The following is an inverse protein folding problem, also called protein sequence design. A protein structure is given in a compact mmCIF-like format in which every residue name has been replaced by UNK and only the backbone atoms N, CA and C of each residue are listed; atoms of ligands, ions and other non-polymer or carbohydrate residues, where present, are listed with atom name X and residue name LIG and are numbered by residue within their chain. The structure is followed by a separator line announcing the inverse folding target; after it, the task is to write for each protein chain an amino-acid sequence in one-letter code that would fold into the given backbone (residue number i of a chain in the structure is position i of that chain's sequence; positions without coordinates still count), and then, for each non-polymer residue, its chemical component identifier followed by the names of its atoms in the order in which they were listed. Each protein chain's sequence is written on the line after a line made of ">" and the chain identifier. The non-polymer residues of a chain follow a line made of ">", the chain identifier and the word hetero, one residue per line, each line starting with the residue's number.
data_IF_207742385254
#
_entry.id   IF_207742385254
#
_cell.length_a   1.000
_cell.length_b   1.000
_cell.length_c   1.000
_cell.angle_alpha   90.00
_cell.angle_beta   90.00
_cell.angle_gamma   90.00
#
_symmetry.space_group_name_H-M   'P 1'
#
loop_
_entity.id
_entity.type
_entity.pdbx_description
1 polymer ?
#
# COMPACT_ATOMS: atom_id res chain seq x y z
N UNK A 1 -10.54 -16.86 -46.55
CA UNK A 1 -10.65 -16.19 -45.08
C UNK A 1 -11.31 -17.45 -44.25
N UNK A 2 -10.72 -17.70 -43.50
CA UNK A 2 -10.82 -18.95 -42.31
C UNK A 2 -12.11 -19.04 -41.56
N UNK A 3 -13.10 -19.76 -41.57
CA UNK A 3 -14.29 -19.43 -39.98
C UNK A 3 -13.93 -19.14 -38.71
N UNK A 4 -12.41 -19.64 -38.45
CA UNK A 4 -12.42 -18.80 -37.15
C UNK A 4 -12.15 -17.72 -36.72
N UNK A 5 -11.88 -16.75 -38.31
CA UNK A 5 -11.66 -15.29 -37.93
C UNK A 5 -13.09 -14.63 -37.58
N UNK A 6 -14.19 -15.02 -37.98
CA UNK A 6 -15.60 -14.72 -38.05
C UNK A 6 -15.71 -15.10 -36.60
N UNK A 7 -15.75 -16.19 -35.98
CA UNK A 7 -15.94 -16.47 -34.66
C UNK A 7 -15.55 -15.34 -33.49
N UNK A 8 -14.40 -15.17 -33.83
CA UNK A 8 -13.87 -14.13 -32.45
C UNK A 8 -14.02 -12.48 -32.62
N UNK A 9 -14.16 -12.37 -34.21
CA UNK A 9 -14.93 -10.90 -34.38
C UNK A 9 -16.50 -10.85 -33.70
N UNK A 10 -17.61 -11.80 -33.99
CA UNK A 10 -18.96 -12.06 -33.82
C UNK A 10 -18.83 -12.01 -31.88
N UNK A 11 -17.88 -12.53 -31.05
CA UNK A 11 -17.85 -12.86 -29.99
C UNK A 11 -17.24 -11.59 -29.49
N UNK A 12 -16.69 -10.67 -29.75
CA UNK A 12 -16.02 -9.33 -29.38
C UNK A 12 -17.42 -8.58 -29.39
N UNK A 13 -17.77 -8.55 -30.44
CA UNK A 13 -19.23 -7.99 -30.59
C UNK A 13 -20.17 -8.01 -29.64
N UNK A 14 -20.74 -9.51 -29.57
CA UNK A 14 -21.30 -9.71 -28.54
C UNK A 14 -21.23 -9.69 -26.81
N UNK A 15 -19.84 -9.61 -26.35
CA UNK A 15 -19.27 -8.67 -25.08
C UNK A 15 -19.87 -7.61 -24.72
N UNK A 16 -18.97 -6.87 -26.00
CA UNK A 16 -19.53 -5.34 -26.18
C UNK A 16 -20.75 -4.83 -26.05
N UNK A 17 -21.71 -5.20 -26.87
CA UNK A 17 -23.32 -5.14 -26.97
C UNK A 17 -23.67 -5.93 -25.78
N UNK A 18 -23.24 -6.74 -25.01
CA UNK A 18 -23.82 -7.44 -23.59
C UNK A 18 -23.53 -5.99 -22.68
N UNK A 19 -22.46 -5.46 -22.72
CA UNK A 19 -21.90 -4.40 -21.75
C UNK A 19 -22.57 -3.48 -21.63
N UNK A 20 -22.62 -2.99 -23.23
CA UNK A 20 -23.63 -1.92 -23.32
C UNK A 20 -24.87 -1.80 -23.33
N UNK A 21 -25.65 -3.02 -22.54
CA UNK A 21 -27.06 -3.13 -22.24
C UNK A 21 -27.45 -3.33 -20.57
N UNK A 22 -26.01 -3.24 -19.83
CA UNK A 22 -25.83 -3.73 -18.58
C UNK A 22 -26.73 -1.99 -17.97
N UNK A 23 -27.30 -2.41 -16.73
CA UNK A 23 -27.90 -1.18 -15.68
C UNK A 23 -26.53 -0.13 -15.37
N UNK A 24 -26.78 0.95 -15.15
CA UNK A 24 -25.25 1.97 -15.34
C UNK A 24 -24.81 1.56 -14.02
N UNK A 25 -25.56 1.06 -13.28
CA UNK A 25 -24.56 0.24 -11.95
C UNK A 25 -23.94 -0.45 -11.88
N UNK A 26 -24.11 -1.58 -12.52
CA UNK A 26 -23.26 -2.40 -13.04
C UNK A 26 -21.79 -2.28 -14.35
N UNK A 27 -21.78 -1.21 -14.97
CA UNK A 27 -21.40 -0.65 -15.68
C UNK A 27 -20.31 -0.22 -14.76
N UNK A 28 -20.67 0.62 -13.92
CA UNK A 28 -19.38 1.78 -12.99
C UNK A 28 -18.94 0.54 -12.36
N UNK A 29 -19.38 -0.22 -11.79
CA UNK A 29 -19.21 -1.77 -10.96
C UNK A 29 -18.03 -2.47 -11.93
N UNK A 30 -18.12 -2.64 -13.15
CA UNK A 30 -17.21 -3.08 -13.99
C UNK A 30 -16.00 -2.14 -14.52
N UNK A 31 -16.39 -1.09 -14.75
CA UNK A 31 -15.07 -0.10 -14.73
C UNK A 31 -14.05 -0.34 -13.83
N UNK A 32 -14.59 -0.15 -13.01
CA UNK A 32 -13.69 0.31 -11.55
C UNK A 32 -12.80 -1.67 -11.20
N UNK A 33 -13.78 -2.72 -11.59
CA UNK A 33 -13.00 -3.53 -11.52
C UNK A 33 -12.04 -3.49 -12.11
N UNK A 34 -12.10 -3.18 -13.52
CA UNK A 34 -10.93 -3.49 -14.73
C UNK A 34 -9.86 -2.21 -14.45
N UNK A 35 -10.12 -0.92 -13.85
CA UNK A 35 -9.04 0.05 -13.35
C UNK A 35 -8.47 -0.99 -12.45
N UNK A 36 -9.13 -1.41 -11.37
CA UNK A 36 -8.88 -2.14 -10.04
C UNK A 36 -7.81 -3.60 -10.67
N UNK A 37 -8.20 -4.23 -11.65
CA UNK A 37 -7.10 -5.11 -12.23
C UNK A 37 -5.47 -4.63 -12.10
N UNK A 38 -6.21 -3.50 -13.08
CA UNK A 38 -4.82 -2.93 -13.26
C UNK A 38 -3.66 -2.09 -12.95
N UNK A 39 -4.23 -1.52 -11.92
CA UNK A 39 -3.85 -0.88 -10.73
C UNK A 39 -3.12 -1.86 -9.70
N UNK A 40 -3.87 -3.14 -9.47
CA UNK A 40 -3.44 -4.45 -8.75
C UNK A 40 -2.08 -5.14 -9.36
N UNK A 41 -2.19 -4.83 -10.73
CA UNK A 41 -0.95 -5.32 -11.04
C UNK A 41 0.37 -4.85 -10.72
N UNK A 42 0.15 -3.41 -11.24
CA UNK A 42 1.20 -2.45 -10.98
C UNK A 42 1.94 -2.28 -9.77
N UNK A 43 0.95 -2.47 -8.69
CA UNK A 43 0.94 -2.59 -6.86
C UNK A 43 2.16 -3.63 -6.79
N UNK A 44 1.55 -5.04 -7.45
CA UNK A 44 2.07 -6.25 -6.92
C UNK A 44 3.45 -5.57 -7.54
N UNK A 45 3.58 -5.60 -8.81
CA UNK A 45 5.08 -5.73 -9.58
C UNK A 45 5.91 -4.84 -8.60
N UNK A 46 5.48 -3.37 -8.13
CA UNK A 46 6.22 -2.24 -7.65
C UNK A 46 6.70 -3.09 -6.18
N UNK A 47 5.56 -3.87 -5.86
CA UNK A 47 5.63 -4.23 -4.37
C UNK A 47 6.84 -5.24 -3.87
N UNK A 48 7.32 -6.63 -5.30
CA UNK A 48 8.55 -7.31 -4.36
C UNK A 48 9.21 -7.31 -5.91
N UNK A 49 8.69 -6.44 -7.07
CA UNK A 49 9.68 -6.32 -8.52
C UNK A 49 11.21 -5.53 -7.95
N UNK A 50 10.49 -4.40 -7.56
CA UNK A 50 11.42 -2.70 -7.31
C UNK A 50 12.83 -3.27 -5.98
N UNK A 51 12.72 -3.89 -5.18
CA UNK A 51 13.84 -4.75 -5.06
C UNK A 51 14.63 -5.39 -5.19
N UNK A 52 14.03 -6.16 -6.13
CA UNK A 52 14.69 -7.46 -6.94
C UNK A 52 15.70 -6.42 -8.13
N UNK A 53 14.98 -5.57 -8.85
CA UNK A 53 15.09 -5.19 -9.61
C UNK A 53 16.63 -4.66 -9.31
N UNK A 54 16.48 -3.69 -8.24
CA UNK A 54 17.95 -2.81 -7.77
C UNK A 54 18.95 -3.59 -6.95
N UNK A 55 18.71 -4.92 -6.90
CA UNK A 55 19.56 -6.04 -6.33
C UNK A 55 20.02 -6.92 -7.63
N UNK A 56 19.46 -6.72 -8.77
CA UNK A 56 19.40 -7.21 -9.82
C UNK A 56 20.61 -6.66 -10.82
N UNK A 57 20.53 -5.10 -10.38
CA UNK A 57 21.37 -4.06 -11.01
C UNK A 57 22.90 -3.49 -9.87
N UNK A 58 23.05 -4.67 -9.02
CA UNK A 58 24.02 -4.19 -8.14
C UNK A 58 23.80 -3.18 -6.87
N UNK A 59 22.27 -3.45 -6.64
CA UNK A 59 21.85 -2.14 -5.12
C UNK A 59 23.03 -2.52 -4.05
N UNK A 60 23.27 -1.75 -3.75
CA UNK A 60 24.19 -2.03 -1.77
C UNK A 60 22.86 -2.00 -0.51
N UNK A 61 23.21 -2.70 -0.03
CA UNK A 61 21.77 -2.85 1.46
C UNK A 61 21.37 -1.33 1.74
N UNK A 62 22.27 -0.01 1.55
CA UNK A 62 21.74 1.29 1.92
C UNK A 62 21.11 1.62 0.71
N UNK A 63 20.93 1.49 -0.54
CA UNK A 63 19.95 1.86 -2.15
C UNK A 63 18.93 1.56 -1.52
N UNK A 64 19.10 -0.42 -1.45
CA UNK A 64 17.36 -0.64 -1.02
C UNK A 64 16.64 -0.23 0.22
N UNK A 65 17.61 0.01 1.14
CA UNK A 65 16.60 0.93 2.32
C UNK A 65 16.15 2.36 1.85
N UNK A 66 16.82 3.07 0.53
CA UNK A 66 16.15 4.49 0.12
C UNK A 66 14.89 4.22 -0.96
N UNK A 67 14.84 2.65 -1.07
CA UNK A 67 13.99 2.53 -2.05
C UNK A 67 12.16 2.84 -1.57
N UNK A 68 12.16 2.76 -0.53
CA UNK A 68 10.82 3.05 0.20
C UNK A 68 10.95 4.56 0.45
N UNK A 69 11.98 5.09 0.65
CA UNK A 69 11.98 6.53 1.35
C UNK A 69 11.62 7.50 0.23
N UNK A 70 11.68 7.56 -1.55
CA UNK A 70 11.82 8.37 -2.32
C UNK A 70 10.17 8.54 -2.99
N UNK A 71 9.51 7.42 -3.18
CA UNK A 71 8.46 7.82 -3.21
C UNK A 71 7.60 7.96 -2.31
N UNK A 72 7.87 8.04 -0.92
CA UNK A 72 7.15 8.90 0.00
C UNK A 72 7.31 9.93 0.29
N UNK A 73 8.91 10.53 -0.01
CA UNK A 73 8.94 12.07 -0.06
C UNK A 73 8.48 12.94 -1.01
N UNK A 74 8.38 12.24 -2.05
CA UNK A 74 8.07 12.51 -3.28
C UNK A 74 6.09 12.94 -2.96
N UNK A 75 5.40 11.98 -2.32
CA UNK A 75 4.16 12.10 -2.29
C UNK A 75 3.67 13.24 -1.31
N UNK A 76 4.51 13.19 0.08
CA UNK A 76 4.06 14.13 1.04
C UNK A 76 4.81 15.34 0.23
N UNK A 77 5.47 15.55 -0.35
CA UNK A 77 5.72 16.84 -0.85
C UNK A 77 4.93 17.12 -1.85
N UNK A 78 3.82 16.38 -2.96
CA UNK A 78 2.99 16.71 -4.02
C UNK A 78 1.54 16.51 -3.39
N UNK A 79 1.27 16.10 -1.99
CA UNK A 79 -0.34 15.46 -2.05
C UNK A 79 -0.88 16.90 -1.57
N UNK A 80 -0.24 17.97 -0.84
CA UNK A 80 -0.99 19.34 -0.45
C UNK A 80 -1.23 20.00 -1.50
N UNK A 81 -0.13 20.39 -2.59
CA UNK A 81 0.11 21.26 -3.49
C UNK A 81 -1.45 20.96 -4.76
N UNK A 82 -0.80 19.45 -4.66
CA UNK A 82 -2.39 18.50 -5.87
C UNK A 82 -3.48 18.69 -4.61
N UNK A 83 -3.81 18.46 -3.68
CA UNK A 83 -5.05 18.56 -3.06
C UNK A 83 -5.32 19.85 -2.90
N UNK A 84 -4.81 20.93 -3.34
CA UNK A 84 -5.19 22.55 -3.40
C UNK A 84 -5.71 22.70 -5.11
N UNK A 85 -4.62 22.03 -6.00
CA UNK A 85 -4.85 22.13 -7.48
C UNK A 85 -6.56 21.18 -7.80
N UNK A 86 -6.85 20.23 -7.09
CA UNK A 86 -7.54 19.25 -7.17
C UNK A 86 -9.89 19.92 -6.70
N UNK A 87 -9.29 21.13 -5.58
CA UNK A 87 -10.08 21.53 -5.50
C UNK A 87 -10.30 22.77 -6.25
N UNK A 88 -10.13 22.96 -7.02
CA UNK A 88 -9.87 24.32 -8.39
C UNK A 88 -10.50 23.57 -9.36
N UNK A 89 -9.96 22.25 -9.59
CA UNK A 89 -10.56 22.41 -11.26
C UNK A 89 -12.15 21.71 -10.99
N UNK A 90 -12.31 21.86 -12.52
CA UNK A 90 -14.30 21.64 -12.67
C UNK A 90 -14.39 19.79 -12.58
N UNK A 91 -13.08 18.62 -12.60
CA UNK A 91 -13.36 17.41 -12.70
C UNK A 91 -12.39 17.02 -11.86
N UNK A 92 -12.93 15.82 -11.07
CA UNK A 92 -12.34 14.85 -9.87
C UNK A 92 -11.43 13.78 -10.94
N UNK A 93 -11.53 13.94 -11.80
CA UNK A 93 -10.62 12.87 -12.82
C UNK A 93 -9.53 13.80 -13.12
N UNK A 94 -8.99 14.95 -13.59
CA UNK A 94 -8.10 15.66 -13.97
C UNK A 94 -6.79 14.93 -13.46
N UNK A 95 -6.45 15.14 -11.85
CA UNK A 95 -5.06 14.91 -11.03
C UNK A 95 -4.97 13.32 -11.72
N UNK A 96 -5.71 12.04 -10.98
CA UNK A 96 -5.67 10.93 -11.59
C UNK A 96 -5.29 10.57 -13.19
N UNK A 97 -5.88 11.16 -14.27
CA UNK A 97 -5.11 11.13 -15.55
C UNK A 97 -4.07 11.15 -15.43
N UNK A 98 -3.54 13.01 -14.81
CA UNK A 98 -2.35 13.39 -15.63
C UNK A 98 -1.20 12.62 -14.20
N UNK A 99 -1.64 12.07 -12.97
CA UNK A 99 -0.92 10.87 -12.58
C UNK A 99 0.02 9.77 -13.38
N UNK A 100 -1.21 8.81 -14.02
CA UNK A 100 -1.39 8.08 -15.02
C UNK A 100 -0.54 7.87 -16.20
N UNK A 101 -0.66 9.62 -16.69
CA UNK A 101 0.53 10.01 -17.60
C UNK A 101 1.58 10.18 -17.60
N UNK A 102 2.19 10.40 -16.14
CA UNK A 102 3.43 10.79 -15.22
C UNK A 102 3.42 9.47 -15.07
N UNK A 103 2.91 8.14 -14.33
CA UNK A 103 3.58 6.93 -14.27
C UNK A 103 4.25 6.40 -15.46
N UNK A 104 2.61 6.29 -16.58
CA UNK A 104 3.17 5.49 -17.91
C UNK A 104 4.51 6.05 -18.43
N UNK A 105 5.03 7.05 -18.76
CA UNK A 105 6.28 7.63 -19.01
C UNK A 105 7.41 6.94 -18.16
N UNK A 106 7.14 6.99 -16.45
CA UNK A 106 7.72 6.71 -15.26
C UNK A 106 8.20 5.22 -15.63
N UNK A 107 7.46 4.22 -15.88
CA UNK A 107 7.17 2.98 -16.53
C UNK A 107 8.11 2.27 -17.21
N UNK A 108 7.73 3.16 -18.41
CA UNK A 108 8.95 2.49 -19.58
C UNK A 108 9.97 3.52 -19.49
N UNK A 109 10.44 4.65 -18.83
CA UNK A 109 12.03 4.61 -18.22
C UNK A 109 12.45 4.09 -17.47
N UNK A 110 11.47 3.73 -16.32
CA UNK A 110 11.93 2.37 -15.43
C UNK A 110 12.57 1.20 -16.11
N UNK A 111 11.88 0.46 -17.08
CA UNK A 111 12.19 -0.10 -17.72
C UNK A 111 13.41 -0.31 -18.69
N UNK A 112 13.93 1.12 -19.10
CA UNK A 112 15.00 1.27 -19.86
C UNK A 112 16.05 1.40 -19.09
N UNK A 113 16.38 1.27 -17.84
CA UNK A 113 17.24 2.18 -16.56
C UNK A 113 18.38 1.12 -16.72
N UNK A 114 18.28 -0.31 -16.81
CA UNK A 114 19.67 -1.19 -17.02
C UNK A 114 20.42 -0.77 -18.48
N UNK A 115 19.90 -0.36 -19.12
CA UNK A 115 20.40 0.17 -20.39
C UNK A 115 21.17 1.13 -20.96
N UNK A 116 20.90 2.14 -19.75
CA UNK A 116 21.78 3.43 -19.58
C UNK A 116 22.90 3.56 -18.68
N UNK A 117 23.42 2.43 -18.82
CA UNK A 117 25.13 2.15 -18.67
C UNK A 117 25.41 2.70 -16.54
N UNK A 118 26.33 3.69 -16.70
CA UNK A 118 27.36 3.31 -15.36
C UNK A 118 26.01 4.26 -14.25
N UNK A 119 24.93 5.07 -14.77
CA UNK A 119 24.28 6.01 -13.64
C UNK A 119 22.86 5.04 -13.77
N UNK A 120 23.02 3.75 -14.44
CA UNK A 120 21.92 2.84 -13.68
C UNK A 120 20.78 3.50 -12.45
N UNK A 121 21.61 3.00 -11.50
CA UNK A 121 21.15 3.05 -10.24
C UNK A 121 20.85 5.05 -9.62
N UNK A 122 21.36 5.64 -9.68
CA UNK A 122 20.55 7.15 -10.33
C UNK A 122 19.47 6.83 -10.93
N UNK A 123 19.47 6.70 -11.89
CA UNK A 123 18.14 7.18 -12.88
C UNK A 123 16.98 6.06 -12.52
N UNK A 124 17.46 5.06 -11.75
CA UNK A 124 16.50 4.13 -11.18
C UNK A 124 15.43 4.90 -9.74
N UNK A 125 16.82 5.79 -8.86
CA UNK A 125 15.68 6.44 -7.54
C UNK A 125 15.23 7.37 -8.41
N UNK A 126 15.54 8.25 -9.71
CA UNK A 126 14.58 9.13 -10.18
C UNK A 126 13.83 8.89 -10.95
N UNK A 127 13.77 7.58 -11.50
CA UNK A 127 12.39 6.89 -12.04
C UNK A 127 11.15 6.58 -10.96
N UNK A 128 11.76 6.14 -9.73
CA UNK A 128 10.77 5.84 -8.30
C UNK A 128 9.87 7.24 -8.25
N UNK A 129 9.88 8.46 -8.26
CA UNK A 129 9.76 9.32 -8.40
C UNK A 129 8.11 9.49 -9.13
N UNK A 130 8.63 9.21 -10.46
CA UNK A 130 7.37 8.89 -11.48
C UNK A 130 6.75 7.91 -11.77
N UNK A 131 7.10 6.88 -10.77
CA UNK A 131 6.33 5.82 -10.53
C UNK A 131 5.77 5.39 -9.17
N UNK A 132 6.70 5.07 -8.64
CA UNK A 132 5.71 4.43 -7.06
C UNK A 132 5.81 5.86 -6.43
N UNK A 133 6.46 6.99 -6.66
CA UNK A 133 5.92 8.26 -6.35
C UNK A 133 4.18 8.48 -6.87
N UNK A 134 4.14 8.78 -7.95
CA UNK A 134 3.45 8.87 -8.62
C UNK A 134 1.84 8.23 -8.55
N UNK A 135 2.07 6.71 -8.15
CA UNK A 135 0.98 5.81 -7.53
C UNK A 135 0.79 6.47 -6.57
N UNK A 136 1.87 6.68 -5.61
CA UNK A 136 0.80 6.72 -4.09
C UNK A 136 0.30 7.92 -3.88
N UNK A 137 0.24 9.28 -5.23
CA UNK A 137 -0.81 10.58 -5.30
C UNK A 137 -1.83 9.76 -6.02
N UNK A 138 -1.43 9.19 -7.30
CA UNK A 138 -2.88 8.74 -7.54
C UNK A 138 -4.23 7.79 -6.32
N UNK A 139 -3.51 7.24 -5.80
CA UNK A 139 -4.05 6.54 -4.45
C UNK A 139 -4.85 7.35 -3.52
N UNK A 140 -4.10 8.79 -3.38
CA UNK A 140 -4.87 9.91 -2.88
C UNK A 140 -6.14 10.32 -3.41
N UNK A 141 -5.56 11.00 -4.53
CA UNK A 141 -6.67 11.31 -5.26
C UNK A 141 -8.30 10.70 -6.12
N UNK A 142 -7.42 9.38 -5.99
CA UNK A 142 -8.68 8.31 -6.73
C UNK A 142 -9.53 8.15 -5.49
N UNK A 143 -9.60 7.89 -4.17
CA UNK A 143 -10.51 8.26 -3.24
C UNK A 143 -11.50 9.06 -3.31
N UNK A 144 -11.33 10.02 -3.80
CA UNK A 144 -12.25 11.23 -3.79
C UNK A 144 -12.90 11.69 -5.51
N UNK A 145 -12.42 10.73 -6.31
CA UNK A 145 -13.01 10.31 -7.67
C UNK A 145 -13.91 9.35 -7.57
N UNK A 146 -13.67 8.48 -6.88
CA UNK A 146 -14.46 7.18 -6.17
C UNK A 146 -15.77 7.72 -5.59
N UNK A 147 -15.59 9.00 -4.59
CA UNK A 147 -16.79 9.04 -4.08
C UNK A 147 -17.56 9.67 -5.01
N UNK A 148 -17.01 10.70 -5.75
CA UNK A 148 -18.05 11.16 -6.70
C UNK A 148 -18.41 10.79 -7.75
N UNK A 149 -18.08 9.49 -7.80
CA UNK A 149 -18.47 8.47 -9.42
C UNK A 149 -19.57 7.49 -8.49
N UNK A 150 -19.39 7.19 -7.17
CA UNK A 150 -20.49 6.27 -6.66
C UNK A 150 -21.40 6.75 -5.54
N UNK A 151 -22.25 6.67 -5.44
CA UNK A 151 -23.46 6.76 -4.60
C UNK A 151 -23.45 6.02 -2.95
N UNK A 152 -23.00 7.22 -1.93
CA UNK A 152 -23.03 6.03 -1.11
C UNK A 152 -23.74 4.80 -0.65
N UNK A 153 -24.58 4.61 -1.05
CA UNK A 153 -25.63 3.28 -0.85
C UNK A 153 -24.93 2.02 -1.53
N UNK A 154 -23.93 2.55 -2.65
CA UNK A 154 -23.46 1.40 -3.56
C UNK A 154 -21.86 1.38 -3.54
N UNK A 155 -21.44 2.00 -2.55
CA UNK A 155 -20.06 2.31 -2.77
C UNK A 155 -19.42 0.60 -1.89
N UNK A 156 -19.52 0.17 -1.11
CA UNK A 156 -19.34 -0.91 0.03
C UNK A 156 -19.35 -2.16 -1.59
N UNK A 157 -19.90 -2.17 -1.83
CA UNK A 157 -20.68 -3.03 -2.90
C UNK A 157 -19.51 -3.11 -4.04
N UNK A 158 -19.71 -1.82 -4.90
CA UNK A 158 -18.45 -1.41 -5.83
C UNK A 158 -17.19 -1.72 -5.12
N UNK A 159 -16.65 -1.49 -4.26
CA UNK A 159 -15.64 -1.46 -3.38
C UNK A 159 -14.82 -3.30 -3.23
N UNK A 160 -15.60 -3.57 -2.86
CA UNK A 160 -16.16 -5.20 -2.48
C UNK A 160 -15.65 -6.19 -4.16
N UNK A 161 -16.70 -5.71 -5.04
CA UNK A 161 -16.69 -6.39 -6.14
C UNK A 161 -14.79 -5.85 -6.81
N UNK A 162 -14.60 -4.82 -6.49
CA UNK A 162 -13.09 -4.19 -7.27
C UNK A 162 -12.03 -5.64 -6.67
N UNK A 163 -12.34 -5.25 -5.61
CA UNK A 163 -11.32 -5.87 -4.39
C UNK A 163 -11.26 -7.52 -4.87
N UNK A 164 -12.53 -8.06 -5.04
CA UNK A 164 -12.22 -9.24 -5.75
C UNK A 164 -11.64 -9.32 -6.77
N UNK A 165 -11.40 -9.17 -8.23
CA UNK A 165 -10.81 -9.12 -8.79
C UNK A 165 -8.79 -8.89 -8.82
N UNK A 166 -9.05 -7.42 -8.02
CA UNK A 166 -7.80 -7.35 -7.38
C UNK A 166 -6.68 -8.36 -7.06
N UNK A 167 -7.05 -8.88 -5.94
CA UNK A 167 -6.45 -9.89 -5.04
C UNK A 167 -6.51 -11.29 -6.02
N UNK A 168 -7.43 -11.54 -6.93
CA UNK A 168 -6.65 -12.52 -7.98
C UNK A 168 -5.33 -11.98 -8.56
N UNK A 169 -5.38 -11.00 -8.97
CA UNK A 169 -3.73 -10.60 -9.71
C UNK A 169 -3.18 -9.82 -9.05
N UNK A 170 -3.29 -10.02 -7.61
CA UNK A 170 -2.42 -9.77 -6.37
C UNK A 170 -1.38 -11.19 -6.35
N UNK A 171 -2.06 -12.32 -6.70
CA UNK A 171 -1.48 -13.26 -6.23
C UNK A 171 -1.25 -13.77 -7.55
N UNK A 172 -1.03 -13.67 -8.47
CA UNK A 172 -1.01 -13.77 -10.44
C UNK A 172 0.40 -13.25 -10.53
N UNK A 173 0.17 -12.09 -11.12
CA UNK A 173 0.90 -11.39 -11.26
C UNK A 173 2.28 -11.64 -10.47
N UNK A 174 3.04 -11.75 -9.14
CA UNK A 174 4.28 -12.03 -8.63
C UNK A 174 4.74 -12.84 -8.59
N UNK A 175 3.49 -14.40 -8.76
CA UNK A 175 3.95 -15.97 -8.89
C UNK A 175 4.32 -15.95 -10.52
N UNK A 176 3.55 -15.25 -11.75
CA UNK A 176 3.90 -15.69 -12.68
C UNK A 176 5.63 -14.60 -13.12
N UNK A 177 5.81 -13.52 -12.56
CA UNK A 177 6.85 -13.03 -12.65
C UNK A 177 8.00 -13.68 -11.85
N UNK A 178 8.04 -14.54 -10.69
CA UNK A 178 8.98 -15.15 -10.00
C UNK A 178 8.98 -16.24 -10.50
N UNK A 179 8.10 -17.15 -11.37
CA UNK A 179 8.38 -18.36 -12.06
C UNK A 179 9.53 -17.92 -13.11
N UNK A 180 9.07 -17.12 -14.10
CA UNK A 180 9.91 -16.66 -15.40
C UNK A 180 11.40 -16.37 -14.64
N UNK A 181 11.68 -15.84 -13.55
CA UNK A 181 13.03 -15.23 -12.93
C UNK A 181 13.92 -16.34 -12.80
N UNK A 182 12.85 -17.46 -12.00
CA UNK A 182 13.56 -18.59 -11.65
C UNK A 182 13.73 -19.78 -12.75
N UNK A 183 13.23 -19.48 -13.91
CA UNK A 183 14.20 -20.21 -15.17
C UNK A 183 15.62 -19.08 -15.65
N UNK A 184 15.64 -18.16 -15.42
CA UNK A 184 17.39 -17.25 -15.54
C UNK A 184 17.94 -17.75 -14.66
N UNK A 185 19.25 -18.15 -15.72
CA UNK A 185 20.26 -18.47 -14.43
C UNK A 185 21.42 -16.93 -14.55
N UNK A 186 21.24 -16.23 -15.11
CA UNK A 186 21.77 -14.85 -14.95
C UNK A 186 20.97 -13.80 -14.65
N UNK A 187 21.61 -12.36 -14.19
CA UNK A 187 21.53 -11.80 -13.54
C UNK A 187 20.62 -10.38 -14.80
N UNK A 188 21.32 -10.79 -15.62
CA UNK A 188 20.68 -9.94 -17.12
C UNK A 188 19.62 -10.44 -17.41
N UNK A 189 19.50 -11.93 -17.54
CA UNK A 189 18.31 -12.70 -17.86
C UNK A 189 16.83 -12.42 -16.56
N UNK A 190 17.31 -12.22 -15.54
CA UNK A 190 16.25 -11.97 -14.58
C UNK A 190 15.86 -10.17 -14.64
N UNK A 191 17.08 -9.40 -15.05
CA UNK A 191 16.64 -8.18 -15.22
C UNK A 191 15.81 -7.86 -16.66
N UNK A 192 16.20 -8.85 -17.64
CA UNK A 192 15.23 -8.45 -18.86
C UNK A 192 13.64 -9.03 -18.44
N UNK A 193 13.04 -10.05 -17.74
CA UNK A 193 12.13 -10.27 -17.41
C UNK A 193 11.00 -8.81 -16.44
N UNK A 194 12.23 -8.82 -15.43
CA UNK A 194 11.22 -7.39 -14.80
C UNK A 194 11.32 -6.57 -15.74
N UNK A 195 12.17 -5.72 -16.56
CA UNK A 195 12.07 -5.40 -17.71
C UNK A 195 10.69 -5.24 -18.45
N UNK A 196 10.82 -6.33 -18.94
CA UNK A 196 9.10 -6.88 -19.47
C UNK A 196 8.37 -6.56 -18.51
N UNK A 197 7.86 -6.56 -17.50
CA UNK A 197 6.89 -6.47 -16.24
C UNK A 197 6.78 -4.99 -16.37
N UNK A 198 7.90 -4.37 -16.13
CA UNK A 198 7.87 -2.93 -16.01
C UNK A 198 7.02 -2.12 -17.28
N UNK A 199 7.80 -2.66 -18.71
CA UNK A 199 6.75 -2.18 -19.56
C UNK A 199 5.45 -2.47 -19.53
N UNK A 200 5.19 -3.74 -19.21
CA UNK A 200 3.64 -3.87 -19.52
C UNK A 200 3.02 -3.25 -18.38
N UNK A 201 3.59 -3.15 -16.89
CA UNK A 201 3.24 -1.66 -15.99
C UNK A 201 2.67 -0.47 -16.96
N UNK A 202 3.93 -0.15 -17.94
CA UNK A 202 3.18 1.28 -18.67
C UNK A 202 2.32 0.88 -19.63
N UNK A 203 2.04 -0.01 -20.05
CA UNK A 203 0.59 -0.79 -20.71
C UNK A 203 -0.31 -0.43 -19.87
N UNK A 204 -0.70 -1.53 -18.82
CA UNK A 204 -1.43 -1.43 -17.87
C UNK A 204 -1.61 0.05 -17.15
N UNK A 205 -0.83 1.02 -17.43
CA UNK A 205 -1.34 2.13 -16.87
C UNK A 205 -2.19 3.40 -17.54
N UNK A 206 -1.95 2.62 -19.23
CA UNK A 206 -2.76 3.69 -20.19
C UNK A 206 -3.82 2.81 -20.57
N UNK A 207 -4.23 1.27 -19.87
CA UNK A 207 -5.66 0.82 -20.24
C UNK A 207 -6.88 1.12 -18.50
N UNK A 208 -5.21 1.38 -17.87
CA UNK A 208 -6.19 2.06 -16.37
C UNK A 208 -6.58 3.60 -16.64
N UNK A 209 -5.95 4.05 -17.58
CA UNK A 209 -6.44 5.69 -17.98
C UNK A 209 -7.63 5.53 -18.85
N UNK A 210 -7.64 4.62 -19.88
CA UNK A 210 -9.06 4.65 -20.69
C UNK A 210 -9.73 4.02 -19.76
N UNK A 211 -9.89 3.37 -19.02
CA UNK A 211 -10.93 2.90 -18.23
C UNK A 211 -11.67 4.10 -17.45
N UNK A 212 -11.05 4.66 -16.72
CA UNK A 212 -11.01 5.86 -16.09
C UNK A 212 -11.81 7.12 -16.73
N UNK A 213 -11.30 6.90 -18.05
CA UNK A 213 -12.13 7.99 -18.40
C UNK A 213 -13.40 7.68 -19.08
N UNK A 214 -13.75 6.48 -19.06
CA UNK A 214 -15.44 5.91 -19.33
C UNK A 214 -15.89 6.11 -18.01
N UNK A 215 -15.04 6.09 -17.07
CA UNK A 215 -15.95 6.44 -15.22
C UNK A 215 -17.28 7.74 -15.50
N UNK A 216 -18.65 7.64 -15.40
CA UNK A 216 -19.38 8.62 -15.41
C UNK A 216 -18.93 9.72 -14.17
N UNK A 217 -18.35 10.69 -13.95
CA UNK A 217 -18.33 11.45 -13.03
C UNK A 217 -19.46 12.80 -13.07
N UNK A 218 -19.89 13.52 -12.06
CA UNK A 218 -20.92 14.09 -12.12
C UNK A 218 -19.98 15.47 -12.32
N UNK A 219 -19.66 16.57 -13.08
CA UNK A 219 -19.12 17.55 -13.48
C UNK A 219 -19.83 18.65 -11.99
N UNK A 220 -19.09 19.07 -11.17
CA UNK A 220 -19.34 19.71 -10.05
C UNK A 220 -19.80 21.04 -10.97
N UNK A 221 -20.96 21.41 -10.94
CA UNK A 221 -21.92 22.67 -11.13
C UNK A 221 -20.78 23.94 -10.54
N UNK A 222 -20.36 24.86 -10.85
CA UNK A 222 -19.92 26.15 -10.37
C UNK A 222 -20.91 26.22 -8.91
N UNK A 223 -20.77 26.20 -8.06
CA UNK A 223 -21.00 27.03 -6.77
C UNK A 223 -21.68 25.81 -5.72
N UNK A 224 -22.22 24.43 -5.94
CA UNK A 224 -22.47 23.53 -5.28
C UNK A 224 -21.20 22.63 -4.41
N UNK A 225 -20.64 23.27 -3.31
CA UNK A 225 -20.19 22.67 -2.52
C UNK A 225 -20.03 21.28 -2.44
N UNK A 226 -19.09 20.44 -2.35
CA UNK A 226 -19.52 18.96 -2.05
C UNK A 226 -19.99 18.47 -0.49
N UNK A 227 -21.52 18.26 -0.73
CA UNK A 227 -22.51 18.00 -0.42
C UNK A 227 -21.30 16.57 0.92
N UNK A 228 -20.80 17.30 2.28
CA UNK A 228 -20.42 16.73 3.12
C UNK A 228 -19.01 15.63 3.40
N UNK A 229 -18.25 16.04 2.08
CA UNK A 229 -16.56 16.08 2.29
C UNK A 229 -16.74 17.67 3.15
N UNK A 230 -16.39 17.56 4.30
CA UNK A 230 -16.56 19.19 5.38
C UNK A 230 -15.74 19.79 4.38
N UNK A 231 -16.29 21.11 4.98
CA UNK A 231 -15.47 22.74 4.56
C UNK A 231 -13.78 22.49 4.55
N UNK A 232 -13.34 21.93 4.13
CA UNK A 232 -12.20 22.07 3.84
C UNK A 232 -11.52 23.39 3.34
N UNK A 233 -11.56 23.97 4.08
CA UNK A 233 -11.48 25.78 3.77
C UNK A 233 -10.43 25.84 2.43
N UNK A 234 -10.32 26.77 1.37
CA UNK A 234 -9.42 26.46 0.46
C UNK A 234 -8.30 27.24 0.66
N UNK A 235 -7.51 26.88 1.78
CA UNK A 235 -5.78 27.23 1.90
C UNK A 235 -5.39 26.88 3.89
N UNK A 236 -5.01 25.28 2.98
CA UNK A 236 -4.40 25.13 4.04
C UNK A 236 -2.99 25.87 4.38
N UNK A 237 -3.14 26.37 6.04
CA UNK A 237 -2.20 26.94 6.33
C UNK A 237 -1.54 26.51 7.57
N UNK A 238 -0.30 26.26 7.94
CA UNK A 238 0.43 26.01 8.60
C UNK A 238 -0.11 26.63 10.04
N UNK A 239 -0.68 26.98 9.91
CA UNK A 239 -1.75 27.64 11.51
C UNK A 239 -2.71 26.42 11.25
N UNK A 240 -3.54 26.10 10.04
CA UNK A 240 -4.17 24.80 10.54
C UNK A 240 -3.69 23.48 11.03
N UNK A 241 -2.84 23.27 10.37
CA UNK A 241 -1.95 22.38 11.21
C UNK A 241 -1.18 22.32 13.28
N UNK A 242 -0.82 23.82 13.13
CA UNK A 242 -0.95 24.04 14.22
C UNK A 242 -1.90 24.09 15.41
N UNK A 243 -3.09 24.31 14.71
CA UNK A 243 -4.68 24.31 15.17
C UNK A 243 -4.92 22.63 15.42
N UNK A 244 -4.60 21.36 14.12
CA UNK A 244 -4.45 20.55 14.76
C UNK A 244 -3.55 19.60 15.72
N UNK A 245 -2.73 20.02 15.95
CA UNK A 245 -1.54 19.86 16.82
C UNK A 245 -1.99 20.06 18.25
N UNK A 246 -2.61 21.41 18.52
CA UNK A 246 -2.79 21.81 19.51
C UNK A 246 -4.05 20.68 20.19
N UNK A 247 -4.82 20.56 18.64
CA UNK A 247 -6.04 19.82 18.92
C UNK A 247 -5.64 18.60 19.64
N UNK A 248 -5.10 17.68 19.44
CA UNK A 248 -4.76 16.57 19.67
C UNK A 248 -3.72 16.80 21.18
N UNK A 249 -3.42 17.68 21.21
CA UNK A 249 -2.78 17.99 23.21
C UNK A 249 -3.79 18.20 23.68
N UNK A 250 -5.16 18.44 23.85
CA UNK A 250 -5.84 19.48 24.04
C UNK A 250 -7.13 18.37 24.19
N UNK A 251 -7.56 17.35 23.49
CA UNK A 251 -8.45 16.02 23.70
C UNK A 251 -7.78 15.28 23.81
N UNK A 252 -8.55 14.55 25.30
CA UNK A 252 -7.64 13.27 26.19
C UNK A 252 -8.11 11.96 24.77
N UNK A 253 -8.90 11.91 24.14
CA UNK A 253 -9.35 10.63 22.95
C UNK A 253 -8.26 10.56 22.18
N UNK A 254 -7.96 11.95 21.67
CA UNK A 254 -6.92 11.90 20.23
C UNK A 254 -5.74 11.66 20.69
N UNK A 255 -5.06 12.26 21.50
CA UNK A 255 -3.86 12.16 22.52
C UNK A 255 -3.78 10.47 22.84
N UNK A 256 -4.51 9.72 23.35
CA UNK A 256 -4.54 8.40 22.99
C UNK A 256 -4.46 7.57 22.15
N UNK A 257 -4.94 8.39 21.11
CA UNK A 257 -5.15 7.62 19.83
C UNK A 257 -3.58 8.06 19.05
N UNK A 258 -3.27 8.73 19.12
CA UNK A 258 -1.71 9.41 18.28
C UNK A 258 -0.55 9.37 18.91
N UNK A 259 -0.79 9.64 19.82
CA UNK A 259 0.89 8.92 21.09
C UNK A 259 0.65 7.21 20.69
N UNK A 260 0.03 6.14 20.98
CA UNK A 260 0.59 4.99 20.68
C UNK A 260 -0.02 4.20 19.70
N UNK A 261 -0.46 5.04 18.48
CA UNK A 261 -0.83 4.41 17.24
C UNK A 261 0.45 4.74 16.85
N UNK A 262 0.56 5.87 16.48
CA UNK A 262 2.15 6.81 15.71
C UNK A 262 3.26 5.85 16.20
N UNK A 263 3.46 5.72 17.37
CA UNK A 263 4.34 4.71 17.92
C UNK A 263 4.48 3.15 17.49
N UNK A 264 3.38 2.92 17.45
CA UNK A 264 3.18 1.37 16.50
C UNK A 264 3.71 1.77 15.30
N UNK A 265 3.11 2.56 14.70
CA UNK A 265 3.66 2.75 12.84
C UNK A 265 5.60 3.09 13.15
N UNK A 266 5.76 3.81 13.78
CA UNK A 266 7.39 3.87 13.92
C UNK A 266 8.01 2.29 14.38
N UNK A 267 7.31 1.72 15.26
CA UNK A 267 7.86 0.17 15.57
C UNK A 267 7.62 -0.66 14.05
N UNK A 268 7.02 -0.63 13.65
CA UNK A 268 6.56 -1.46 12.44
C UNK A 268 7.23 -1.33 11.67
N UNK A 269 7.17 -0.14 10.93
CA UNK A 269 7.72 -0.09 9.91
C UNK A 269 9.85 0.38 9.93
N UNK A 270 9.92 0.18 10.97
CA UNK A 270 11.31 0.11 10.98
C UNK A 270 12.16 -1.11 10.42
N UNK A 271 11.58 -2.47 10.26
CA UNK A 271 12.54 -3.41 9.57
C UNK A 271 11.64 -3.70 8.30
N UNK A 272 11.15 -2.82 7.40
CA UNK A 272 10.75 -3.05 6.46
C UNK A 272 11.38 -3.72 5.05
N UNK A 273 12.52 -2.56 5.35
CA UNK A 273 13.52 -3.03 3.91
C UNK A 273 14.20 -3.65 4.95
N UNK A 274 14.49 -4.61 5.60
CA UNK A 274 15.41 -5.39 6.71
C UNK A 274 14.10 -6.97 6.08
N UNK A 275 13.16 -6.73 6.18
CA UNK A 275 12.70 -7.98 5.55
C UNK A 275 12.92 -8.28 4.22
N UNK A 276 13.32 -7.77 3.33
CA UNK A 276 13.84 -8.19 1.88
C UNK A 276 15.05 -8.85 2.56
N UNK A 277 16.05 -7.81 2.51
CA UNK A 277 17.53 -7.68 3.16
C UNK A 277 17.81 -9.48 3.79
N UNK A 278 17.30 -9.79 5.18
CA UNK A 278 16.85 -10.85 5.47
C UNK A 278 16.51 -12.10 4.76
N UNK A 279 15.24 -12.16 3.97
CA UNK A 279 14.83 -12.99 3.23
C UNK A 279 15.74 -13.71 2.46
N UNK A 280 16.65 -12.54 1.36
CA UNK A 280 17.36 -12.82 -0.21
C UNK A 280 18.73 -13.08 0.94
N UNK A 281 19.65 -12.03 2.22
CA UNK A 281 20.89 -12.99 2.13
C UNK A 281 20.61 -13.62 2.94
N UNK A 282 19.81 -13.90 3.91
CA UNK A 282 20.04 -14.75 4.97
C UNK A 282 19.41 -15.73 5.14
N UNK A 283 17.88 -15.94 4.89
CA UNK A 283 17.40 -17.01 4.37
C UNK A 283 17.79 -17.61 2.78
N UNK A 284 18.12 -16.98 1.85
CA UNK A 284 18.39 -17.70 1.21
C UNK A 284 17.34 -17.98 -0.37
N UNK A 285 16.41 -17.55 -0.21
CA UNK A 285 14.61 -17.44 -0.64
C UNK A 285 15.13 -17.11 -1.82
N UNK A 286 15.04 -17.93 -3.14
CA UNK A 286 15.04 -17.77 -4.41
C UNK A 286 13.82 -16.58 -4.74
N UNK A 287 14.02 -16.40 -5.78
CA UNK A 287 13.02 -15.26 -6.47
C UNK A 287 11.61 -16.08 -6.50
N UNK A 288 10.94 -16.78 -6.66
CA UNK A 288 10.34 -17.79 -7.01
C UNK A 288 9.45 -17.95 -5.50
N UNK A 289 10.36 -18.59 -4.71
CA UNK A 289 10.38 -18.27 -3.12
C UNK A 289 9.45 -17.17 -2.06
N UNK A 290 10.24 -15.90 -2.95
CA UNK A 290 9.45 -14.79 -2.42
C UNK A 290 8.36 -14.34 -3.13
N UNK A 291 8.32 -14.55 -4.09
CA UNK A 291 6.55 -14.44 -5.16
C UNK A 291 5.76 -15.11 -4.11
N UNK A 292 5.81 -16.62 -4.43
CA UNK A 292 5.13 -17.29 -3.41
C UNK A 292 4.97 -16.49 -2.12
N UNK A 293 5.55 -16.45 -1.32
CA UNK A 293 5.67 -15.52 -0.18
C UNK A 293 4.16 -14.39 0.01
N UNK A 294 4.88 -13.22 -0.97
CA UNK A 294 3.51 -12.06 -1.08
C UNK A 294 2.28 -13.16 -1.83
N UNK A 295 2.49 -13.83 -2.51
CA UNK A 295 0.81 -14.51 -3.07
C UNK A 295 0.39 -15.03 -1.63
N UNK A 296 0.71 -16.12 -1.01
CA UNK A 296 0.22 -16.76 0.36
C UNK A 296 0.23 -15.65 1.45
N UNK A 297 0.50 -14.74 1.28
CA UNK A 297 0.29 -13.62 2.60
C UNK A 297 -0.87 -12.78 2.26
N UNK A 298 -0.92 -12.48 0.87
CA UNK A 298 -2.12 -11.94 0.42
C UNK A 298 -3.68 -12.96 0.67
N UNK A 299 -3.42 -14.14 0.47
CA UNK A 299 -4.57 -15.35 1.16
C UNK A 299 -4.79 -14.82 2.33
N UNK A 300 -3.66 -15.06 3.32
CA UNK A 300 -3.70 -15.13 4.76
C UNK A 300 -4.45 -13.93 5.42
N UNK A 301 -4.14 -12.59 4.94
CA UNK A 301 -4.47 -11.46 5.23
C UNK A 301 -6.19 -11.19 4.87
N UNK A 302 -6.55 -11.86 3.67
CA UNK A 302 -8.05 -11.73 3.36
C UNK A 302 -8.70 -12.67 4.29
N UNK A 303 -8.14 -14.07 4.52
CA UNK A 303 -8.77 -15.07 5.38
C UNK A 303 -8.86 -14.13 6.83
N UNK A 304 -7.99 -13.86 7.31
CA UNK A 304 -7.97 -13.08 8.81
C UNK A 304 -9.16 -11.78 8.40
N UNK A 305 -9.86 -11.62 7.31
CA UNK A 305 -10.60 -10.05 7.29
C UNK A 305 -11.77 -10.56 8.24
N UNK A 306 -12.27 -11.64 7.66
CA UNK A 306 -13.82 -12.10 8.73
C UNK A 306 -13.77 -12.21 9.87
N UNK A 307 -12.57 -12.88 10.41
CA UNK A 307 -12.50 -12.99 11.47
C UNK A 307 -11.71 -11.92 12.60
N UNK A 308 -11.54 -11.41 11.99
CA UNK A 308 -10.94 -9.54 12.56
C UNK A 308 -12.15 -8.46 12.70
N UNK A 309 -13.47 -8.62 11.88
CA UNK A 309 -14.62 -8.21 11.47
C UNK A 309 -15.13 -8.30 12.70
N UNK A 310 -15.58 -10.04 12.56
CA UNK A 310 -16.30 -10.23 13.54
C UNK A 310 -15.74 -10.27 15.24
N UNK A 311 -14.44 -9.90 15.58
CA UNK A 311 -13.76 -9.35 16.38
C UNK A 311 -14.32 -7.73 16.46
N UNK A 312 -14.29 -7.09 15.74
CA UNK A 312 -14.52 -5.53 15.86
C UNK A 312 -16.06 -5.29 16.08
N UNK A 313 -16.59 -6.41 15.58
CA UNK A 313 -18.66 -6.23 15.77
C UNK A 313 -18.69 -6.72 17.43
N UNK A 314 -17.90 -7.51 17.68
CA UNK A 314 -18.40 -8.31 19.27
C UNK A 314 -17.25 -7.63 20.42
N UNK A 315 -16.32 -6.64 20.23
CA UNK A 315 -15.56 -6.41 21.22
C UNK A 315 -15.19 -4.60 20.68
N UNK A 316 -14.44 -4.39 20.10
CA UNK A 316 -14.48 -2.99 19.29
C UNK A 316 -13.17 -2.65 18.13
N UNK A 317 -13.39 -1.89 17.34
CA UNK A 317 -11.81 -1.74 16.75
C UNK A 317 -10.89 -1.09 17.36
N UNK A 318 -10.57 -0.99 18.69
CA UNK A 318 -9.30 -0.87 19.76
C UNK A 318 -9.12 -2.07 20.02
N UNK A 319 -9.85 -3.08 20.51
CA UNK A 319 -9.37 -4.50 20.95
C UNK A 319 -8.81 -5.10 19.60
N UNK A 320 -9.33 -5.24 18.31
CA UNK A 320 -9.07 -5.72 17.06
C UNK A 320 -7.75 -5.26 16.83
N UNK A 321 -6.78 -4.00 16.88
CA UNK A 321 -6.10 -3.50 16.47
C UNK A 321 -4.82 -3.89 17.77
N UNK A 322 -5.07 -4.39 18.80
CA UNK A 322 -4.36 -5.67 19.43
C UNK A 322 -3.44 -6.75 18.86
N UNK A 323 -4.71 -7.97 18.29
CA UNK A 323 -4.38 -9.01 17.71
C UNK A 323 -2.98 -8.16 16.31
N UNK A 324 -3.27 -7.07 15.77
CA UNK A 324 -2.49 -6.68 15.16
C UNK A 324 -1.00 -6.32 16.07
N UNK A 325 -0.73 -5.72 16.78
CA UNK A 325 0.03 -5.55 17.54
C UNK A 325 1.22 -7.34 18.02
N UNK A 326 0.03 -7.48 18.65
CA UNK A 326 1.05 -8.89 18.78
C UNK A 326 1.24 -9.79 17.52
N UNK A 327 0.82 -9.93 16.56
CA UNK A 327 1.41 -10.62 15.53
C UNK A 327 2.68 -10.20 15.11
N UNK A 328 2.52 -9.01 14.33
CA UNK A 328 3.42 -7.91 13.87
C UNK A 328 4.90 -8.06 15.09
N UNK A 329 4.24 -8.11 16.72
CA UNK A 329 5.60 -8.16 17.63
C UNK A 329 6.07 -9.46 17.53
N UNK A 330 5.97 -10.39 17.34
CA UNK A 330 6.26 -11.72 16.55
C UNK A 330 6.78 -12.06 15.65
N UNK A 331 6.73 -11.68 14.78
CA UNK A 331 7.35 -11.16 13.09
C UNK A 331 8.87 -11.15 12.87
N UNK A 332 9.41 -10.35 14.15
CA UNK A 332 11.03 -10.48 14.27
C UNK A 332 12.01 -11.58 14.59
N UNK A 333 11.17 -12.64 15.29
CA UNK A 333 11.32 -13.96 15.74
C UNK A 333 11.69 -14.61 14.31
N UNK A 334 10.71 -14.49 13.55
CA UNK A 334 10.87 -15.56 12.18
C UNK A 334 12.63 -15.37 11.69
N UNK A 335 13.18 -14.23 11.84
CA UNK A 335 14.17 -13.60 11.10
C UNK A 335 15.36 -13.67 12.08
N UNK A 336 15.08 -14.37 12.76
CA UNK A 336 16.24 -14.68 14.61
C UNK A 336 16.18 -16.41 13.71
N UNK A 337 15.01 -17.10 14.16
CA UNK A 337 14.84 -18.72 13.79
C UNK A 337 15.18 -19.48 12.44
N UNK A 338 14.60 -18.45 11.30
CA UNK A 338 14.62 -19.21 9.98
C UNK A 338 15.96 -19.48 9.68
N UNK A 339 17.14 -18.74 9.85
CA UNK A 339 18.39 -18.50 9.28
C UNK A 339 19.08 -20.06 9.90
N UNK A 340 18.56 -20.49 10.70
CA UNK A 340 19.30 -21.37 11.52
C UNK A 340 18.50 -22.89 11.22
N UNK A 341 17.57 -22.92 10.03
CA UNK A 341 17.15 -24.35 9.52
C UNK A 341 18.07 -24.19 8.48
N UNK A 342 18.17 -25.83 8.17
CA UNK A 342 18.50 -26.55 6.75
C UNK A 342 17.80 -25.79 5.87
N UNK A 343 18.72 -25.56 5.10
CA UNK A 343 18.00 -24.49 3.46
C UNK A 343 17.31 -25.17 3.09
N UNK A 344 16.64 -26.38 2.74
CA UNK A 344 15.50 -26.78 2.39
C UNK A 344 14.03 -26.28 3.14
N UNK A 345 14.24 -26.17 4.24
CA UNK A 345 13.43 -26.01 4.79
C UNK A 345 12.60 -24.44 5.51
N UNK A 346 13.81 -23.52 4.89
CA UNK A 346 13.84 -22.41 5.21
C UNK A 346 12.46 -21.63 4.41
N UNK A 347 12.50 -21.66 3.67
CA UNK A 347 11.59 -21.12 2.36
C UNK A 347 10.02 -21.20 2.72
N UNK A 348 9.63 -22.60 3.23
CA UNK A 348 8.28 -23.07 3.55
C UNK A 348 7.84 -22.60 5.21
N UNK A 349 9.32 -22.97 6.08
CA UNK A 349 8.68 -21.96 7.22
C UNK A 349 8.58 -20.78 7.37
N UNK A 350 9.19 -20.35 6.66
CA UNK A 350 9.54 -18.60 6.59
C UNK A 350 7.49 -18.27 6.05
N UNK A 351 7.23 -18.88 4.79
CA UNK A 351 6.01 -18.49 4.42
C UNK A 351 4.87 -18.80 5.53
N UNK A 352 4.63 -20.20 5.92
CA UNK A 352 4.09 -20.35 7.26
C UNK A 352 3.83 -19.29 8.29
N UNK A 353 5.05 -18.96 8.79
CA UNK A 353 5.16 -18.47 10.21
C UNK A 353 4.87 -16.82 9.08
N UNK A 354 5.38 -16.14 8.16
CA UNK A 354 4.63 -14.74 8.05
C UNK A 354 3.28 -14.70 7.70
N UNK A 355 2.72 -15.82 7.00
CA UNK A 355 1.33 -15.61 6.90
C UNK A 355 0.76 -15.66 7.95
N UNK A 356 0.91 -16.65 9.06
CA UNK A 356 -0.24 -16.82 10.54
C UNK A 356 0.11 -15.86 11.22
N UNK A 357 1.13 -15.16 11.28
CA UNK A 357 1.86 -14.14 12.52
C UNK A 357 1.22 -12.70 11.66
N UNK A 358 1.63 -12.41 10.26
CA UNK A 358 1.22 -11.17 9.80
C UNK A 358 -0.23 -11.20 9.34
N UNK A 359 -1.22 -12.30 9.15
CA UNK A 359 -2.80 -11.80 8.89
C UNK A 359 -3.47 -11.36 9.24
N UNK A 360 -3.42 -11.22 10.99
CA UNK A 360 -4.01 -9.95 11.68
C UNK A 360 -3.49 -8.56 11.41
N UNK A 361 -2.26 -8.12 10.76
CA UNK A 361 -2.11 -7.12 9.84
C UNK A 361 -3.38 -6.24 9.64
N UNK A 362 -4.17 -6.97 8.64
CA UNK A 362 -5.75 -6.88 8.35
C UNK A 362 -6.40 -5.38 9.19
N UNK A 363 -6.10 -5.34 10.77
CA UNK A 363 -6.81 -5.19 11.41
C UNK A 363 -6.52 -3.43 11.65
N UNK A 364 -5.48 -3.24 10.97
CA UNK A 364 -4.03 -1.90 10.80
C UNK A 364 -5.24 -1.44 10.35
N UNK A 365 -5.56 -1.66 9.10
CA UNK A 365 -6.12 -0.82 7.88
C UNK A 365 -7.77 -0.44 8.57
N UNK A 366 -8.42 -1.70 8.61
CA UNK A 366 -9.86 -1.67 9.38
C UNK A 366 -9.85 -0.90 10.40
N UNK A 367 -9.34 -0.58 11.36
CA UNK A 367 -9.41 -0.37 12.66
C UNK A 367 -8.85 1.17 13.09
N UNK A 368 -7.32 1.26 12.63
CA UNK A 368 -7.01 2.72 12.78
C UNK A 368 -7.93 3.89 12.27
N UNK A 369 -8.43 3.93 11.16
CA UNK A 369 -9.12 5.05 10.41
C UNK A 369 -10.98 4.86 11.43
N UNK A 370 -11.18 4.41 11.62
CA UNK A 370 -12.59 4.31 12.51
C UNK A 370 -12.19 5.06 13.80
N UNK A 371 -10.87 4.13 14.67
CA UNK A 371 -10.70 4.92 16.13
C UNK A 371 -10.50 6.54 15.71
N UNK A 372 -9.42 6.88 14.70
CA UNK A 372 -9.30 8.29 14.71
C UNK A 372 -10.84 8.94 14.58
N UNK A 373 -11.64 8.09 13.62
CA UNK A 373 -13.01 8.83 13.01
C UNK A 373 -14.18 9.30 14.26
N UNK A 374 -13.61 8.28 15.19
CA UNK A 374 -14.55 8.32 16.73
C UNK A 374 -13.90 9.20 17.77
N UNK A 375 -12.59 9.38 17.43
CA UNK A 375 -11.88 10.36 18.53
C UNK A 375 -11.89 11.94 17.78
N UNK A 376 -12.36 11.88 16.71
CA UNK A 376 -11.53 13.22 15.91
C UNK A 376 -13.37 14.34 15.88
N UNK A 377 -13.19 15.48 16.61
CA UNK A 377 -14.46 16.48 16.54
C UNK A 377 -14.71 16.26 14.68
N UNK A 378 -16.26 16.71 14.92
CA UNK A 378 -16.76 17.56 13.42
C UNK A 378 -15.90 18.09 12.95
N UNK A 379 -15.68 19.26 13.53
CA UNK A 379 -15.21 20.75 12.69
C UNK A 379 -13.87 19.92 11.89
N UNK A 380 -12.47 18.83 13.13
CA UNK A 380 -11.26 19.11 12.26
C UNK A 380 -10.95 17.89 12.43
N UNK A 381 -12.39 17.12 11.41
CA UNK A 381 -12.44 15.72 11.36
C UNK A 381 -11.03 15.39 10.12
N UNK A 382 -11.29 15.98 8.85
CA UNK A 382 -10.70 15.81 7.59
C UNK A 382 -8.79 16.48 8.10
N UNK A 383 -9.06 17.05 8.97
CA UNK A 383 -7.70 17.31 9.30
C UNK A 383 -6.81 16.48 10.20
N UNK A 384 -7.01 15.97 10.85
CA UNK A 384 -6.77 14.92 11.77
C UNK A 384 -6.47 13.73 11.48
N UNK A 385 -7.25 13.41 10.28
CA UNK A 385 -6.90 12.65 8.83
C UNK A 385 -5.61 12.50 8.35
N UNK A 386 -5.79 13.89 7.77
CA UNK A 386 -4.58 14.18 6.93
C UNK A 386 -3.55 14.57 8.07
N UNK A 387 -3.49 15.35 9.18
CA UNK A 387 -2.19 14.80 9.55
C UNK A 387 -1.87 13.98 10.07
N UNK A 388 -2.98 12.34 10.59
CA UNK A 388 -2.20 11.34 10.86
C UNK A 388 -0.97 10.41 9.58
N UNK A 389 -2.36 10.44 8.47
CA UNK A 389 -2.05 10.35 7.14
C UNK A 389 -0.09 10.69 6.65
N UNK A 390 -0.01 11.60 7.10
CA UNK A 390 1.17 12.44 6.92
C UNK A 390 2.40 12.08 7.95
N UNK A 391 1.94 11.66 9.13
CA UNK A 391 2.72 11.18 10.25
C UNK A 391 3.43 9.54 9.97
N UNK A 392 2.03 9.17 9.05
CA UNK A 392 2.48 7.55 8.93
C UNK A 392 3.39 7.13 7.61
N UNK A 393 3.06 8.20 6.45
CA UNK A 393 4.05 8.48 5.55
C UNK A 393 5.00 8.87 6.07
N UNK A 394 5.28 10.05 6.61
CA UNK A 394 6.68 10.53 7.10
C UNK A 394 7.32 9.27 8.15
N UNK A 395 6.89 8.44 8.57
CA UNK A 395 7.64 7.18 9.07
C UNK A 395 7.45 6.30 8.26
N UNK A 396 7.00 6.13 7.19
CA UNK A 396 7.24 5.23 6.39
C UNK A 396 8.17 5.79 5.22
N UNK A 397 8.85 6.99 4.98
CA UNK A 397 9.72 7.30 4.53
C UNK A 397 11.09 6.99 5.14
N UNK A 398 11.25 7.45 6.27
CA UNK A 398 12.27 7.68 7.04
C UNK A 398 12.90 6.42 7.82
N UNK A 399 11.49 5.44 8.08
CA UNK A 399 12.01 3.97 9.02
C UNK A 399 12.75 2.97 8.63
N UNK A 400 12.58 2.50 7.11
CA UNK A 400 13.27 1.57 6.74
C UNK A 400 14.71 1.87 6.31
N UNK A 401 14.69 2.94 5.77
CA UNK A 401 16.09 3.83 5.50
C UNK A 401 17.02 3.27 7.58
N UNK A 402 16.05 3.66 8.20
CA UNK A 402 16.80 4.33 10.12
C UNK A 402 17.38 2.34 10.50
N UNK A 403 16.55 1.59 10.18
CA UNK A 403 16.43 0.25 9.75
C UNK A 403 17.79 0.20 9.45
N UNK A 404 17.81 -0.29 8.19
CA UNK A 404 18.96 -0.31 7.73
C UNK A 404 20.43 -0.23 8.16
N UNK A 405 20.48 1.34 8.29
CA UNK A 405 21.19 2.51 9.12
C UNK A 405 21.93 1.41 10.18
N UNK A 406 21.28 1.10 11.30
CA UNK A 406 21.21 0.82 12.30
C UNK A 406 21.83 -1.13 12.39
N UNK A 407 21.39 -1.53 11.09
CA UNK A 407 21.70 -2.81 11.10
C UNK A 407 23.34 -2.51 10.63
N UNK A 408 23.69 -1.90 9.50
CA UNK A 408 24.81 -1.27 8.96
C UNK A 408 25.78 -1.25 10.52
N UNK A 409 25.42 -0.34 11.01
CA UNK A 409 26.15 0.20 12.05
C UNK A 409 26.76 -0.88 13.18
N UNK A 410 25.48 -2.12 13.18
CA UNK A 410 25.94 -3.87 14.22
C UNK A 410 26.78 -4.46 13.29
N UNK A 411 27.40 -4.41 12.42
CA UNK A 411 28.24 -5.28 11.71
C UNK A 411 27.76 -5.37 10.45
N UNK A 412 26.36 -5.44 9.97
CA UNK A 412 25.85 -5.76 8.49
C UNK A 412 26.38 -7.12 8.26
N UNK A 413 26.26 -8.16 9.08
CA UNK A 413 26.23 -9.48 9.34
C UNK A 413 25.30 -10.44 10.06
N UNK A 414 25.13 -11.98 10.20
CA UNK A 414 24.35 -12.70 10.73
C UNK A 414 24.20 -12.57 11.85
N UNK A 415 24.82 -11.71 12.82
CA UNK A 415 24.80 -11.03 14.10
C UNK A 415 24.54 -10.01 14.33
N UNK A 416 24.34 -9.16 13.52
CA UNK A 416 23.92 -8.01 13.07
C UNK A 416 22.48 -8.27 13.03
N UNK A 417 22.19 -8.74 12.27
CA UNK A 417 20.89 -9.08 11.54
C UNK A 417 20.15 -9.84 13.01
N UNK A 418 20.64 -10.07 13.85
CA UNK A 418 19.99 -11.02 15.40
C UNK A 418 19.85 -9.73 16.41
N UNK A 419 20.95 -8.98 16.54
CA UNK A 419 20.97 -7.81 17.51
C UNK A 419 19.67 -7.24 16.47
N UNK A 420 19.83 -6.71 15.28
CA UNK A 420 18.80 -6.00 15.27
C UNK A 420 17.16 -6.31 15.29
N UNK A 421 17.17 -7.52 15.21
CA UNK A 421 15.71 -8.11 15.11
C UNK A 421 15.38 -8.25 17.17
N UNK A 422 16.32 -8.37 17.71
CA UNK A 422 16.09 -8.41 19.09
C UNK A 422 15.49 -6.83 19.74
N UNK A 423 16.21 -5.73 19.20
CA UNK A 423 15.85 -4.95 19.08
C UNK A 423 14.69 -4.47 18.51
N UNK A 424 13.99 -4.96 17.49
CA UNK A 424 13.04 -4.36 17.11
C UNK A 424 11.72 -5.31 17.61
N UNK A 425 11.73 -6.60 17.88
CA UNK A 425 10.99 -7.10 19.35
C UNK A 425 10.83 -6.25 20.54
N UNK A 426 11.91 -6.14 20.83
CA UNK A 426 11.90 -4.80 22.42
C UNK A 426 10.59 -3.75 22.28
N UNK A 427 10.83 -3.22 20.99
CA UNK A 427 10.38 -1.54 20.54
C UNK A 427 8.63 -2.08 20.06
N UNK A 428 8.55 -3.09 19.32
CA UNK A 428 7.14 -3.82 19.07
C UNK A 428 6.74 -4.31 20.17
N UNK A 429 7.31 -5.00 21.42
CA UNK A 429 6.94 -5.33 23.13
C UNK A 429 6.03 -4.00 23.32
N UNK A 430 7.24 -3.23 23.56
CA UNK A 430 6.69 -1.32 24.09
C UNK A 430 5.29 -1.15 23.12
N UNK A 431 5.19 -1.11 22.08
CA UNK A 431 4.21 -0.46 21.35
C UNK A 431 2.71 -1.16 21.36
N UNK A 432 3.24 -2.53 21.23
CA UNK A 432 1.81 -3.57 21.55
C UNK A 432 1.07 -2.72 23.25
N UNK A 433 2.09 -2.74 24.63
CA UNK A 433 1.91 -2.70 25.36
C UNK A 433 1.18 -1.16 25.48
N UNK A 434 1.66 -0.38 24.67
CA UNK A 434 0.99 1.23 24.37
C UNK A 434 -0.56 0.83 23.58
N UNK A 435 -0.25 0.11 22.71
CA UNK A 435 -2.06 -0.35 22.32
C UNK A 435 -2.84 -0.74 23.22
N UNK A 436 -2.71 -2.07 24.29
CA UNK A 436 -3.26 -2.68 25.39
C UNK A 436 -3.72 -1.50 26.45
N UNK A 437 -2.78 -0.93 26.62
CA UNK A 437 -2.55 0.26 27.89
C UNK A 437 -3.89 1.65 26.99
N UNK A 438 -3.69 1.61 25.84
CA UNK A 438 -4.93 2.58 25.22
C UNK A 438 -6.47 1.97 25.34
N UNK A 439 -5.91 0.95 25.16
CA UNK A 439 -7.30 0.08 25.06
C UNK A 439 -8.40 0.09 26.37
N UNK A 440 -7.54 0.22 27.46
CA UNK A 440 -7.26 -0.37 29.15
C UNK A 440 -8.25 1.39 29.40
N UNK A 441 -7.12 2.07 29.08
CA UNK A 441 -7.46 3.84 28.96
C UNK A 441 -8.97 4.13 28.44
N UNK A 442 -8.94 4.20 27.43
CA UNK A 442 -10.49 4.05 26.70
C UNK A 442 -11.67 3.56 27.10
N UNK A 443 -11.54 1.93 27.51
CA UNK A 443 -12.68 1.54 28.49
C UNK A 443 -13.01 2.19 29.65
N UNK A 444 -11.74 2.65 30.78
CA UNK A 444 -12.08 3.01 31.60
C UNK A 444 -12.95 4.24 31.41
N UNK A 445 -12.57 5.53 30.66
CA UNK A 445 -12.63 6.49 30.38
C UNK A 445 -13.87 6.65 29.63
N UNK A 446 -14.32 6.27 28.85
CA UNK A 446 -15.45 6.16 28.15
C UNK A 446 -15.46 6.75 26.71
N UNK A 447 -14.31 6.39 25.81
CA UNK A 447 -14.24 7.14 24.47
C UNK A 447 -13.82 5.84 24.35
N UNK A 448 -14.07 4.15 23.47
CA UNK A 448 -13.98 3.43 23.20
C UNK A 448 -14.93 3.53 22.47
N UNK A 449 -14.46 3.09 21.45
CA UNK A 449 -15.18 3.25 19.77
C UNK A 449 -15.79 2.14 19.79
N UNK A 450 -17.51 2.98 19.43
CA UNK A 450 -18.55 1.85 18.93
C UNK A 450 -19.35 1.82 17.99
N UNK A 451 -19.27 0.67 17.29
CA UNK A 451 -20.19 0.89 16.04
C UNK A 451 -21.53 0.60 16.26
N UNK A 452 -21.64 1.87 15.72
CA UNK A 452 -23.66 2.04 15.36
C UNK A 452 -23.78 0.72 14.57
N UNK A 453 -24.51 -0.08 14.76
CA UNK A 453 -25.25 -0.74 14.85
C UNK A 453 -26.06 -0.80 13.39
#
# INVERSE_FOLDING_TARGET
>A
MTKEGMGDEAMKKSLFYRAKKMPPSAQIMLLFAVEGVFLQYITSINGFGLNLYATNMGATDSQIGIIQMVPNIVACAALLPLGILADRLKSTKTIPMLTLLVMCAGYAFLGSVPALGERCMELFFVSLAFTAGALAIYNAQWQAMFGAAVSLRQRNDVYAFRNQFMFVIGILAPVICGILMGRCHTADGKLLVLRSFFYLCAVCVLLQAAAIKKIPVEQQEEGKAPVEAGKASSRFSVSDLLEAITSVGKNKALRWFFVPVVFFYITWQLDWSMWYLGQVKYCKMSEMTLSICNGVFNIGQLAAVGMIAKVVRKKSPDFALIFAGIGLCLCPVIMILVPHLPLAYRGVTFIVLMTVLNAPQCAVALCTVQILLNAAPEKNRSLLISLFTMMTTLTNSVLPLLGVRLYTALGADLTALYRFNLIDLGVRILSTLGLIWRYQKAKKDGFLTKISD
#
